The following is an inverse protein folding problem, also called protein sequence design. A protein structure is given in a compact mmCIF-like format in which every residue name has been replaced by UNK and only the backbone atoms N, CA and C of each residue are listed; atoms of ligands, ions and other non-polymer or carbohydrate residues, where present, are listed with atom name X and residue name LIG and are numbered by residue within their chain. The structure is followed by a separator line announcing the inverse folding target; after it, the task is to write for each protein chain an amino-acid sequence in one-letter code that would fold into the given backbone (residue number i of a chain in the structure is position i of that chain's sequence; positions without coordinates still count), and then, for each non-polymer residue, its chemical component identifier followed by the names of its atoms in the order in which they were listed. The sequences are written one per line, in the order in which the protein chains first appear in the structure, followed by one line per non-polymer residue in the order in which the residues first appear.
data_IF_387579364466
#
_entry.id   IF_387579364466
#
_cell.length_a   1.000
_cell.length_b   1.000
_cell.length_c   1.000
_cell.angle_alpha   90.00
_cell.angle_beta   90.00
_cell.angle_gamma   90.00
#
_symmetry.space_group_name_H-M   'P 1'
#
loop_
_entity.id
_entity.type
_entity.pdbx_description
1 polymer ?
#
# COMPACT_ATOMS: atom_id res chain seq x y z
N UNK A 1 21.53 25.20 -15.72
CA UNK A 1 21.14 24.06 -14.56
C UNK A 1 20.39 23.33 -14.86
N UNK A 2 20.73 21.76 -15.12
CA UNK A 2 19.36 20.78 -15.60
C UNK A 2 18.80 20.44 -13.95
N UNK A 3 17.47 20.86 -14.07
CA UNK A 3 16.67 20.37 -13.29
C UNK A 3 16.81 18.82 -13.29
N UNK A 4 17.31 18.12 -12.24
CA UNK A 4 17.57 17.12 -11.67
C UNK A 4 16.19 16.60 -11.54
N UNK A 5 15.54 16.40 -12.91
CA UNK A 5 13.67 16.22 -12.53
C UNK A 5 13.92 15.08 -11.75
N UNK A 6 13.27 15.17 -10.46
CA UNK A 6 13.23 14.26 -9.17
C UNK A 6 11.68 13.13 -9.73
N UNK A 7 11.79 12.17 -10.73
CA UNK A 7 11.57 11.64 -11.31
C UNK A 7 10.62 10.34 -10.10
N UNK A 8 9.71 10.32 -9.86
CA UNK A 8 8.44 9.84 -9.53
C UNK A 8 8.55 8.61 -9.71
N UNK A 9 8.45 6.83 -8.66
CA UNK A 9 8.24 6.11 -9.41
C UNK A 9 7.03 5.78 -10.33
N UNK A 10 7.43 5.27 -10.98
CA UNK A 10 6.58 4.70 -12.30
C UNK A 10 5.62 3.31 -11.96
N UNK A 11 4.38 3.39 -12.29
CA UNK A 11 3.50 1.88 -12.00
C UNK A 11 4.04 0.74 -13.31
N UNK A 12 4.23 -0.32 -12.77
CA UNK A 12 4.54 -1.52 -13.73
C UNK A 12 5.99 -1.20 -14.32
N UNK A 13 7.07 -0.64 -13.01
CA UNK A 13 8.32 -0.46 -13.24
C UNK A 13 9.16 -0.99 -11.46
N UNK A 14 10.36 -1.74 -11.41
CA UNK A 14 10.58 -1.98 -10.63
C UNK A 14 11.12 -0.74 -9.68
N UNK A 15 10.59 -1.11 -8.47
CA UNK A 15 10.66 -0.03 -7.64
C UNK A 15 12.51 0.72 -7.25
N UNK A 16 12.48 1.92 -6.91
CA UNK A 16 13.85 2.27 -6.39
C UNK A 16 14.25 1.63 -5.53
N UNK A 17 15.34 1.31 -5.43
CA UNK A 17 15.72 -0.06 -4.21
C UNK A 17 16.90 1.36 -3.32
N UNK A 18 16.77 0.87 -2.07
CA UNK A 18 17.46 1.64 -1.17
C UNK A 18 18.29 0.96 0.40
N UNK A 19 18.77 1.30 0.72
CA UNK A 19 19.24 0.70 2.53
C UNK A 19 18.25 1.63 3.56
N UNK A 20 18.26 1.35 4.55
CA UNK A 20 17.75 2.05 5.59
C UNK A 20 17.63 1.68 6.83
N UNK A 21 17.84 2.22 7.97
CA UNK A 21 17.45 1.87 9.30
C UNK A 21 16.13 2.58 9.55
N UNK A 22 15.76 1.15 10.47
CA UNK A 22 14.49 1.38 11.29
C UNK A 22 14.71 1.09 12.48
N UNK A 23 13.34 1.36 13.10
CA UNK A 23 12.87 0.70 14.24
C UNK A 23 13.50 -0.61 14.49
N UNK A 24 13.36 -1.63 13.44
CA UNK A 24 13.25 -3.23 13.55
C UNK A 24 14.91 -3.72 13.06
N UNK A 25 15.82 -2.33 12.62
CA UNK A 25 17.05 -2.88 11.83
C UNK A 25 17.42 -2.33 11.05
N UNK A 26 18.61 -2.51 10.12
CA UNK A 26 18.43 -2.21 9.01
C UNK A 26 17.70 -3.50 8.08
N UNK A 27 17.22 -2.42 6.32
CA UNK A 27 16.55 -3.11 5.44
C UNK A 27 17.31 -2.92 4.29
N UNK A 28 16.94 -3.89 3.42
CA UNK A 28 17.68 -3.54 2.05
C UNK A 28 16.02 -3.51 1.21
N UNK A 29 15.68 -2.66 0.71
CA UNK A 29 14.50 -2.75 -0.02
C UNK A 29 14.57 -2.51 -1.40
N UNK A 30 13.83 -3.21 -2.38
CA UNK A 30 12.42 -4.23 -1.77
C UNK A 30 13.01 -5.34 -1.88
N UNK A 31 14.48 -5.79 -1.12
CA UNK A 31 15.03 -7.36 -1.88
C UNK A 31 14.47 -8.12 -0.58
N UNK A 32 14.96 -7.72 0.76
CA UNK A 32 14.63 -8.27 1.80
C UNK A 32 12.67 -8.64 1.64
N UNK A 33 11.66 -8.26 1.00
CA UNK A 33 10.59 -8.67 0.87
C UNK A 33 10.44 -9.79 -0.24
N UNK A 34 11.26 -10.15 -1.14
CA UNK A 34 10.78 -10.62 -2.09
C UNK A 34 10.00 -11.81 -1.45
N UNK A 35 8.79 -12.15 -3.06
CA UNK A 35 8.16 -12.48 -2.47
C UNK A 35 6.95 -12.97 -1.82
N UNK A 36 6.83 -11.29 -0.84
CA UNK A 36 6.03 -10.76 -0.15
C UNK A 36 5.26 -9.33 -0.62
N UNK A 37 3.83 -8.95 -1.11
CA UNK A 37 3.65 -7.61 -1.07
C UNK A 37 4.21 -6.55 0.23
N UNK A 38 4.64 -5.61 -0.60
CA UNK A 38 4.82 -4.45 0.56
C UNK A 38 3.83 -3.29 0.32
N UNK A 39 3.05 -2.65 1.55
CA UNK A 39 2.47 -1.83 1.40
C UNK A 39 3.99 -1.10 2.10
N UNK A 40 4.57 0.09 1.59
CA UNK A 40 5.54 0.96 2.02
C UNK A 40 4.69 2.24 1.86
N UNK A 41 4.50 2.92 3.05
CA UNK A 41 3.55 3.94 3.82
C UNK A 41 4.85 5.42 4.21
N UNK A 42 3.96 6.76 3.68
CA UNK A 42 5.12 7.96 4.57
C UNK A 42 4.14 8.72 5.81
N UNK A 43 4.52 9.30 6.67
CA UNK A 43 3.53 9.97 7.76
C UNK A 43 5.07 11.36 7.85
N UNK A 44 3.80 12.64 7.51
CA UNK A 44 4.29 13.85 8.04
C UNK A 44 6.02 14.12 9.01
N UNK A 45 5.22 13.65 10.14
CA UNK A 45 6.13 14.07 11.62
C UNK A 45 5.54 12.70 12.77
N UNK A 46 6.15 12.18 13.35
CA UNK A 46 5.98 11.86 14.97
C UNK A 46 5.41 12.68 15.85
N UNK A 47 4.31 12.13 16.24
CA UNK A 47 4.03 12.58 17.70
C UNK A 47 2.88 13.65 17.16
N UNK A 48 2.02 13.75 15.82
CA UNK A 48 1.16 14.55 15.69
C UNK A 48 -0.07 13.59 15.62
N UNK A 49 -0.90 14.13 15.44
CA UNK A 49 -1.99 13.78 15.74
C UNK A 49 -2.82 12.56 14.77
N UNK A 50 -2.85 13.20 12.98
CA UNK A 50 -3.73 12.46 12.50
C UNK A 50 -2.53 11.41 12.04
N UNK A 51 -1.17 11.60 11.90
CA UNK A 51 -0.51 10.19 11.68
C UNK A 51 -0.13 9.56 12.89
N UNK A 52 -0.79 9.47 14.27
CA UNK A 52 -0.69 8.46 15.30
C UNK A 52 -1.89 8.08 14.91
N UNK A 53 -3.64 8.86 14.45
CA UNK A 53 -4.26 7.76 14.47
C UNK A 53 -4.49 6.58 13.23
N UNK A 54 -3.27 7.28 12.27
CA UNK A 54 -2.94 6.28 11.26
C UNK A 54 -2.11 5.01 11.30
N UNK A 55 -1.03 4.92 12.01
CA UNK A 55 -0.04 4.24 12.85
C UNK A 55 -0.76 3.24 13.66
N UNK A 56 -1.39 4.01 14.57
CA UNK A 56 -2.68 2.91 15.08
C UNK A 56 -3.66 2.19 14.40
N UNK A 57 -3.84 2.47 13.75
CA UNK A 57 -4.85 1.78 12.67
C UNK A 57 -4.16 0.51 11.69
N UNK A 58 -3.15 0.94 11.05
CA UNK A 58 -2.14 0.14 10.53
C UNK A 58 -1.50 -1.05 11.59
N UNK A 59 -1.10 -0.29 12.95
CA UNK A 59 -1.06 -1.25 13.98
C UNK A 59 -1.72 -2.24 14.59
N UNK A 60 -3.18 -1.77 14.60
CA UNK A 60 -4.54 -2.48 14.80
C UNK A 60 -4.45 -3.96 13.55
N UNK A 61 -4.30 -3.19 12.16
CA UNK A 61 -4.54 -4.48 11.48
C UNK A 61 -3.30 -5.08 10.68
N UNK A 62 -2.63 -5.07 11.24
CA UNK A 62 -1.02 -5.31 10.74
C UNK A 62 -1.19 -7.14 10.62
N UNK A 63 -1.49 -7.51 11.21
CA UNK A 63 -1.97 -9.59 11.53
C UNK A 63 -2.50 -9.73 10.06
N UNK A 64 -3.87 -8.66 9.94
CA UNK A 64 -4.79 -8.70 8.46
C UNK A 64 -4.05 -8.91 6.96
N UNK A 65 -3.10 -7.88 7.29
CA UNK A 65 -1.88 -7.52 5.83
C UNK A 65 -1.47 -8.85 6.08
N UNK A 66 -0.59 -9.44 7.24
CA UNK A 66 0.22 -10.49 6.94
C UNK A 66 -0.51 -11.53 6.40
N UNK A 67 -1.77 -11.81 6.77
CA UNK A 67 -2.51 -12.92 6.02
C UNK A 67 -2.75 -12.48 4.81
N UNK A 68 -2.73 -11.45 4.11
CA UNK A 68 -2.79 -11.63 2.64
C UNK A 68 -1.43 -11.49 2.02
N UNK A 69 -0.45 -12.25 2.68
CA UNK A 69 1.00 -12.05 2.04
C UNK A 69 1.53 -10.85 1.59
N UNK A 70 1.24 -9.74 2.65
CA UNK A 70 1.69 -8.41 2.84
C UNK A 70 2.58 -7.89 3.83
N UNK A 71 3.64 -7.08 3.56
CA UNK A 71 3.89 -6.21 4.92
C UNK A 71 3.90 -4.94 4.88
N UNK A 72 3.76 -4.47 6.39
CA UNK A 72 3.80 -3.05 6.36
C UNK A 72 5.26 -2.17 6.23
N UNK A 73 5.66 -1.39 5.64
CA UNK A 73 7.02 -0.05 6.23
C UNK A 73 6.63 1.14 6.17
N UNK A 74 6.63 1.50 7.41
CA UNK A 74 6.31 3.19 7.68
C UNK A 74 7.67 4.23 7.45
N UNK A 75 7.53 5.02 7.04
CA UNK A 75 8.38 6.21 6.71
C UNK A 75 7.93 7.48 7.58
N UNK A 76 9.11 8.24 8.02
CA UNK A 76 8.88 9.79 8.07
C UNK A 76 10.27 10.40 8.07
N UNK A 77 10.90 11.51 8.49
CA UNK A 77 11.72 12.37 8.43
C UNK A 77 12.53 12.28 9.47
N UNK A 78 11.61 11.73 10.81
CA UNK A 78 12.11 11.42 12.24
C UNK A 78 13.37 10.73 12.38
N UNK A 79 13.94 10.50 13.40
CA UNK A 79 14.82 9.92 13.65
C UNK A 79 14.16 8.62 14.41
N UNK A 80 15.41 7.50 14.41
CA UNK A 80 14.72 6.36 15.13
C UNK A 80 14.26 6.64 16.52
N UNK A 81 15.06 7.13 17.22
CA UNK A 81 14.95 7.47 18.58
C UNK A 81 12.98 8.13 18.67
N UNK A 82 13.09 9.01 18.35
CA UNK A 82 11.87 9.29 18.01
C UNK A 82 10.75 8.44 17.94
N UNK A 83 11.12 7.63 16.67
CA UNK A 83 9.85 6.52 16.18
C UNK A 83 10.00 5.69 17.57
N UNK A 84 10.66 5.30 18.26
CA UNK A 84 10.35 4.41 19.48
C UNK A 84 9.75 5.06 20.68
N UNK A 85 9.93 6.55 21.50
CA UNK A 85 9.44 7.05 22.07
C UNK A 85 8.10 7.18 21.55
N UNK A 86 7.48 7.40 20.68
CA UNK A 86 6.16 7.67 19.76
C UNK A 86 5.62 6.43 19.69
N UNK A 87 5.95 5.35 19.24
CA UNK A 87 5.32 4.10 19.79
C UNK A 87 5.16 3.37 20.69
N UNK A 88 6.07 3.66 21.39
CA UNK A 88 5.58 3.39 22.83
C UNK A 88 4.55 4.42 23.66
N UNK A 89 4.72 5.86 23.31
CA UNK A 89 3.65 6.56 23.63
C UNK A 89 1.93 6.33 22.74
N UNK A 90 2.39 5.49 22.19
CA UNK A 90 0.79 4.82 21.03
C UNK A 90 0.32 3.64 21.80
N UNK A 91 0.99 3.07 22.53
CA UNK A 91 0.93 1.61 23.15
C UNK A 91 0.29 2.02 24.27
N UNK A 92 0.69 2.95 25.03
CA UNK A 92 0.65 3.20 26.70
C UNK A 92 -0.22 4.21 27.25
N UNK A 93 -0.37 5.33 25.70
CA UNK A 93 -1.57 6.31 26.23
C UNK A 93 -2.30 6.58 24.98
N UNK A 94 -2.48 6.18 23.97
CA UNK A 94 -3.61 5.97 23.27
C UNK A 94 -4.56 5.40 23.03
N UNK A 95 -6.05 6.04 23.24
CA UNK A 95 -7.07 5.23 22.44
C UNK A 95 -7.99 5.88 21.76
N UNK A 96 -8.22 5.26 20.72
CA UNK A 96 -8.83 6.15 19.91
C UNK A 96 -9.94 4.89 18.68
N UNK A 97 -11.09 5.51 18.95
CA UNK A 97 -12.34 4.14 17.92
C UNK A 97 -12.00 3.15 18.45
N UNK A 98 -11.48 2.73 20.01
CA UNK A 98 -11.78 1.71 20.56
C UNK A 98 -10.26 0.90 20.80
N UNK A 99 -9.61 0.96 19.43
CA UNK A 99 -8.39 0.66 19.54
C UNK A 99 -6.98 0.84 20.65
N UNK A 100 -6.92 0.14 21.44
CA UNK A 100 -5.75 0.60 22.52
C UNK A 100 -4.93 -0.98 22.78
N UNK A 101 -3.58 -0.41 23.68
CA UNK A 101 -2.58 -0.96 23.57
C UNK A 101 -1.98 -1.87 22.44
N UNK A 102 -2.33 -0.84 21.32
CA UNK A 102 -1.74 -1.31 20.08
C UNK A 102 -0.18 -1.23 19.87
N UNK A 103 -0.06 -2.99 19.82
CA UNK A 103 1.14 -3.05 19.29
C UNK A 103 2.14 -2.97 18.21
N UNK A 104 2.35 -1.75 17.75
CA UNK A 104 2.85 -1.92 15.91
C UNK A 104 3.80 -2.78 15.72
N UNK A 105 3.11 -4.05 14.91
CA UNK A 105 4.12 -4.70 14.49
C UNK A 105 5.37 -4.65 13.12
N UNK A 106 5.04 -3.56 12.53
CA UNK A 106 6.00 -3.30 11.35
C UNK A 106 7.07 -2.21 11.50
N UNK A 107 8.05 -2.38 10.58
CA UNK A 107 9.36 -1.23 11.07
C UNK A 107 8.92 -0.05 10.27
N UNK A 108 9.57 1.45 10.93
CA UNK A 108 9.71 2.46 10.83
C UNK A 108 10.94 3.45 10.24
N UNK A 109 11.04 3.14 9.27
CA UNK A 109 12.04 3.98 8.75
C UNK A 109 12.69 5.48 8.98
N UNK A 110 14.09 5.61 9.46
CA UNK A 110 14.35 6.86 9.65
C UNK A 110 15.26 8.02 8.71
N UNK A 111 14.14 8.09 8.09
CA UNK A 111 14.67 9.51 6.98
C UNK A 111 14.95 10.45 6.84
N UNK A 112 16.12 10.65 8.04
CA UNK A 112 16.12 12.22 8.59
C UNK A 112 16.78 13.06 7.62
N UNK A 113 17.61 12.22 6.46
CA UNK A 113 18.45 13.13 5.25
C UNK A 113 17.23 12.98 4.19
N UNK A 114 16.40 12.95 4.58
CA UNK A 114 15.02 12.59 2.91
C UNK A 114 15.68 12.00 2.09
N UNK A 115 16.13 11.00 2.19
CA UNK A 115 16.94 10.21 1.04
C UNK A 115 15.92 9.70 0.74
N UNK A 116 14.99 8.53 1.15
CA UNK A 116 14.10 7.84 0.47
C UNK A 116 13.30 8.38 0.27
N UNK A 117 12.54 9.33 0.90
CA UNK A 117 11.58 10.45 0.99
C UNK A 117 11.38 11.09 -0.63
N UNK A 118 12.58 11.73 -0.59
CA UNK A 118 13.30 12.32 -1.98
C UNK A 118 13.25 11.13 -3.33
N UNK A 119 13.58 9.97 -2.90
CA UNK A 119 13.68 8.82 -4.18
C UNK A 119 12.43 8.60 -4.50
N UNK A 120 11.66 8.42 -3.68
CA UNK A 120 9.60 8.30 -4.03
C UNK A 120 8.83 9.48 -3.90
N UNK A 121 9.48 10.44 -4.16
CA UNK A 121 8.55 11.56 -4.57
C UNK A 121 7.10 11.86 -3.04
N UNK A 122 8.23 11.61 -1.98
CA UNK A 122 7.34 11.93 -0.93
C UNK A 122 7.35 13.60 -0.49
N UNK A 123 8.64 13.95 -0.77
CA UNK A 123 8.22 15.48 -0.93
C UNK A 123 8.04 16.22 -1.60
N UNK A 124 6.92 16.81 -1.19
CA UNK A 124 6.11 17.84 -2.24
C UNK A 124 6.00 19.43 -1.73
N UNK A 125 6.83 20.02 -2.62
CA UNK A 125 7.23 21.66 -1.88
C UNK A 125 6.17 22.64 -1.41
N UNK A 126 4.78 22.28 -2.23
CA UNK A 126 3.66 22.82 -2.25
C UNK A 126 2.68 22.57 -1.12
N UNK A 127 3.34 21.32 -0.27
CA UNK A 127 2.73 20.94 0.85
C UNK A 127 3.76 21.14 2.37
N UNK A 128 4.91 20.48 1.88
CA UNK A 128 6.28 20.89 3.30
C UNK A 128 7.48 20.57 2.49
N UNK A 129 8.64 21.37 2.81
CA UNK A 129 10.03 20.76 2.28
C UNK A 129 10.49 20.13 3.20
N UNK A 130 10.01 19.69 4.36
CA UNK A 130 10.80 18.89 5.37
C UNK A 130 9.79 18.37 5.87
N UNK A 131 8.69 17.88 5.67
CA UNK A 131 8.08 16.50 5.69
C UNK A 131 7.43 15.73 4.87
N UNK A 132 7.45 14.45 4.81
CA UNK A 132 6.97 13.40 3.86
C UNK A 132 5.19 14.00 3.86
N UNK A 133 5.05 13.62 3.01
CA UNK A 133 3.27 13.97 2.67
C UNK A 133 2.64 12.27 3.02
N UNK A 134 1.71 12.07 3.03
CA UNK A 134 0.80 10.76 3.13
C UNK A 134 0.98 9.94 1.91
N UNK A 135 2.09 9.36 1.58
CA UNK A 135 2.27 8.66 0.80
C UNK A 135 2.11 7.47 0.69
N UNK A 136 1.14 6.13 -0.25
CA UNK A 136 1.37 5.18 -0.41
C UNK A 136 1.82 4.55 -1.53
N UNK A 137 2.19 3.06 -1.44
CA UNK A 137 2.91 2.70 -2.23
C UNK A 137 2.82 0.93 -2.41
N UNK A 138 2.06 0.64 -3.48
CA UNK A 138 1.67 -0.83 -3.16
C UNK A 138 2.79 -1.87 -4.55
N UNK A 139 3.34 -2.38 -3.67
CA UNK A 139 4.91 -3.03 -4.35
C UNK A 139 4.64 -4.71 -4.19
N UNK A 140 4.31 -5.50 -5.54
CA UNK A 140 4.17 -6.47 -5.64
C UNK A 140 5.66 -7.67 -5.04
N UNK A 141 5.17 -9.39 -4.96
CA UNK A 141 6.48 -9.82 -4.36
C UNK A 141 7.79 -9.80 -5.62
N UNK A 142 7.15 -9.29 -7.18
CA UNK A 142 8.44 -8.98 -7.52
C UNK A 142 9.40 -7.66 -7.31
N UNK A 143 8.90 -7.19 -6.80
CA UNK A 143 9.41 -5.60 -6.43
C UNK A 143 8.68 -4.80 -7.59
N UNK A 144 7.89 -5.29 -8.09
CA UNK A 144 6.98 -4.30 -9.20
C UNK A 144 5.96 -3.12 -8.47
N UNK A 145 6.35 -1.48 -8.77
CA UNK A 145 5.59 -0.74 -8.11
C UNK A 145 3.67 -1.19 -8.68
N UNK A 146 2.86 -1.37 -8.21
CA UNK A 146 1.25 -1.30 -9.03
C UNK A 146 0.48 -0.42 -8.83
N UNK A 147 0.35 0.19 -7.51
CA UNK A 147 -0.47 1.76 -7.19
C UNK A 147 0.33 2.06 -6.37
N UNK A 148 -0.03 3.46 -6.34
CA UNK A 148 0.33 4.59 -5.28
C UNK A 148 -0.95 5.98 -5.42
N UNK A 149 -0.73 5.96 -3.74
CA UNK A 149 -1.78 7.35 -3.66
C UNK A 149 -1.26 8.21 -2.85
N UNK A 150 -0.81 9.84 -2.88
CA UNK A 150 -0.22 10.55 -2.17
C UNK A 150 -1.81 11.72 -1.35
N UNK A 151 -1.94 11.04 -0.08
CA UNK A 151 -2.53 12.49 0.42
C UNK A 151 -1.98 13.63 1.28
N UNK A 152 -2.68 14.50 1.21
CA UNK A 152 -2.02 15.95 1.36
C UNK A 152 -1.92 15.94 3.41
N UNK A 153 -1.09 16.63 4.16
CA UNK A 153 -0.50 16.27 5.31
C UNK A 153 -1.64 16.36 5.92
N UNK A 154 -2.81 17.33 5.60
CA UNK A 154 -4.57 17.52 6.68
C UNK A 154 -5.11 16.43 6.40
N UNK A 155 -4.97 15.26 5.39
CA UNK A 155 -5.85 14.38 5.22
C UNK A 155 -5.77 12.83 5.67
N UNK A 156 -5.93 12.12 6.74
CA UNK A 156 -6.21 11.25 7.30
C UNK A 156 -6.23 9.80 5.96
N UNK A 157 -5.68 8.97 5.98
CA UNK A 157 -5.87 7.77 4.14
C UNK A 157 -7.51 6.66 5.01
N UNK A 158 -7.95 6.82 4.16
CA UNK A 158 -8.29 5.67 3.96
C UNK A 158 -8.36 4.06 3.98
N UNK A 159 -8.04 3.28 5.28
CA UNK A 159 -7.65 1.84 5.19
C UNK A 159 -8.49 0.73 4.48
N UNK A 160 -9.81 0.88 4.60
CA UNK A 160 -10.82 0.22 3.53
C UNK A 160 -10.37 0.26 2.25
N UNK A 161 -9.92 1.48 1.93
CA UNK A 161 -9.22 1.49 0.45
C UNK A 161 -8.12 1.02 0.07
N UNK A 162 -6.84 0.91 1.06
CA UNK A 162 -6.00 0.75 1.25
C UNK A 162 -5.66 -0.89 0.99
N UNK A 163 -6.80 -1.51 2.17
CA UNK A 163 -6.97 -2.73 1.52
C UNK A 163 -7.44 -3.36 0.28
N UNK A 164 -8.68 -3.17 0.49
CA UNK A 164 -9.38 -3.19 -1.06
C UNK A 164 -8.66 -2.89 -2.68
N UNK A 165 -7.59 -1.71 -2.17
CA UNK A 165 -6.33 -2.10 -3.82
C UNK A 165 -5.60 -3.50 -3.77
N UNK A 166 -5.21 -3.46 -2.40
CA UNK A 166 -4.44 -5.05 -2.47
C UNK A 166 -5.19 -5.98 -2.91
N UNK A 167 -6.22 -6.23 -1.98
CA UNK A 167 -7.04 -7.44 -2.54
C UNK A 167 -7.02 -7.46 -4.15
N UNK A 168 -8.01 -6.56 -4.23
CA UNK A 168 -7.77 -6.52 -6.11
C UNK A 168 -6.72 -6.36 -7.00
N UNK A 169 -5.62 -5.90 -6.81
CA UNK A 169 -4.02 -6.42 -7.22
C UNK A 169 -3.66 -7.66 -6.76
N UNK A 170 -3.65 -8.60 -6.29
CA UNK A 170 -3.88 -9.98 -5.87
C UNK A 170 -4.60 -10.79 -6.84
N UNK A 171 -6.26 -10.15 -6.54
CA UNK A 171 -7.32 -10.98 -7.41
C UNK A 171 -7.25 -10.77 -9.10
N UNK A 172 -6.59 -9.47 -9.34
CA UNK A 172 -5.55 -9.15 -10.68
C UNK A 172 -5.12 -10.47 -11.56
N UNK A 173 -3.91 -10.60 -10.52
CA UNK A 173 -2.43 -11.60 -10.53
C UNK A 173 -3.36 -13.41 -10.29
N UNK A 174 -4.30 -13.44 -9.68
CA UNK A 174 -4.87 -15.15 -9.14
C UNK A 174 -5.60 -15.15 -10.29
N UNK A 175 -6.58 -14.50 -11.29
CA UNK A 175 -7.44 -14.84 -11.81
C UNK A 175 -7.04 -14.16 -13.01
N UNK A 176 -5.97 -13.51 -13.43
CA UNK A 176 -5.97 -12.61 -15.04
C UNK A 176 -7.38 -12.12 -15.63
N UNK A 177 -7.59 -11.41 -14.67
CA UNK A 177 -8.79 -10.28 -14.99
C UNK A 177 -8.63 -9.00 -14.88
N UNK A 178 -9.63 -8.56 -15.28
CA UNK A 178 -9.58 -6.91 -14.83
C UNK A 178 -11.23 -6.90 -13.93
N UNK A 179 -10.32 -5.67 -12.70
CA UNK A 179 -11.87 -5.27 -11.89
C UNK A 179 -12.63 -3.73 -12.56
N UNK A 180 -14.18 -3.78 -12.67
CA UNK A 180 -14.48 -2.61 -12.37
C UNK A 180 -14.70 -1.55 -11.72
N UNK A 181 -14.77 0.08 -11.93
CA UNK A 181 -15.16 0.91 -10.83
C UNK A 181 -16.00 -0.02 -9.49
N UNK A 182 -15.55 0.46 -7.90
CA UNK A 182 -16.24 0.57 -7.14
C UNK A 182 -16.24 -0.97 -6.65
N UNK A 183 -15.65 -1.94 -7.66
CA UNK A 183 -15.44 -3.49 -6.69
C UNK A 183 -15.09 -3.96 -5.92
N UNK A 184 -15.74 -4.71 -5.21
CA UNK A 184 -15.89 -5.22 -3.84
C UNK A 184 -15.27 -6.72 -4.00
N UNK A 185 -14.74 -7.85 -3.25
CA UNK A 185 -14.67 -9.20 -3.33
C UNK A 185 -15.88 -9.96 -3.03
N UNK A 186 -16.58 -10.66 -4.27
CA UNK A 186 -17.69 -10.67 -4.96
C UNK A 186 -18.30 -10.60 -5.74
N UNK A 187 -17.99 -9.13 -6.29
CA UNK A 187 -18.65 -8.30 -7.75
C UNK A 187 -18.19 -9.16 -8.59
N UNK A 188 -19.15 -8.62 -9.70
CA UNK A 188 -18.34 -9.20 -10.93
C UNK A 188 -17.12 -8.80 -11.76
N UNK A 189 -16.72 -9.61 -12.35
CA UNK A 189 -15.05 -9.19 -13.11
C UNK A 189 -15.32 -8.85 -14.51
N UNK A 190 -14.54 -7.70 -14.84
CA UNK A 190 -14.37 -7.84 -16.04
C UNK A 190 -13.13 -8.81 -16.89
N UNK A 191 -13.53 -9.28 -17.78
CA UNK A 191 -12.95 -10.58 -18.70
C UNK A 191 -12.31 -9.85 -19.86
N UNK A 192 -10.94 -9.90 -19.52
CA UNK A 192 -10.05 -8.70 -20.71
C UNK A 192 -10.28 -9.70 -21.69
N UNK A 193 -10.87 -9.07 -23.08
CA UNK A 193 -10.72 -9.38 -24.31
C UNK A 193 -9.96 -9.41 -25.49
N UNK A 194 -9.33 -9.67 -25.84
CA UNK A 194 -8.08 -9.70 -26.93
C UNK A 194 -8.91 -9.27 -28.34
N UNK A 195 -7.85 -8.14 -28.79
CA UNK A 195 -8.74 -7.68 -30.20
C UNK A 195 -9.48 -8.22 -30.95
N UNK A 196 -8.85 -9.81 -31.28
CA UNK A 196 -9.06 -10.60 -32.56
C UNK A 196 -10.14 -11.59 -31.95
N UNK A 197 -10.83 -11.54 -30.72
CA UNK A 197 -11.98 -12.07 -30.15
C UNK A 197 -13.61 -11.48 -29.95
N UNK A 198 -13.10 -10.68 -30.85
CA UNK A 198 -14.94 -9.90 -30.81
C UNK A 198 -15.71 -11.10 -31.05
N UNK A 199 -16.45 -11.70 -31.64
CA UNK A 199 -16.95 -12.88 -31.98
C UNK A 199 -17.68 -14.01 -31.06
N UNK A 200 -16.05 -14.23 -29.70
CA UNK A 200 -16.22 -15.27 -28.71
C UNK A 200 -16.58 -14.41 -27.23
N UNK A 201 -17.65 -14.83 -27.04
CA UNK A 201 -17.92 -14.91 -25.59
C UNK A 201 -17.28 -15.90 -24.82
N UNK A 202 -16.57 -15.01 -24.01
CA UNK A 202 -16.03 -16.24 -22.45
C UNK A 202 -16.78 -17.21 -22.06
N UNK A 203 -16.76 -18.12 -21.68
CA UNK A 203 -17.61 -18.53 -20.89
C UNK A 203 -17.89 -18.17 -19.73
N UNK A 204 -18.67 -18.11 -19.05
CA UNK A 204 -19.88 -18.18 -17.77
C UNK A 204 -19.50 -16.17 -18.00
N UNK A 205 -19.22 -16.01 -19.20
CA UNK A 205 -19.53 -14.14 -18.74
C UNK A 205 -20.62 -13.74 -19.67
N UNK A 206 -21.16 -12.94 -19.49
CA UNK A 206 -22.35 -11.95 -19.63
C UNK A 206 -21.73 -10.84 -20.76
N UNK A 207 -21.53 -10.80 -21.97
CA UNK A 207 -21.07 -9.37 -22.94
C UNK A 207 -22.30 -8.24 -23.18
N UNK A 208 -21.84 -7.41 -22.74
CA UNK A 208 -22.78 -6.22 -23.35
C UNK A 208 -22.25 -5.88 -24.86
N UNK A 209 -21.17 -5.94 -24.70
CA UNK A 209 -20.17 -5.72 -25.92
C UNK A 209 -19.23 -6.58 -26.13
N UNK A 210 -18.60 -6.22 -27.51
CA UNK A 210 -17.22 -7.21 -28.13
C UNK A 210 -15.52 -6.96 -27.18
N UNK A 211 -16.08 -5.90 -26.43
CA UNK A 211 -14.70 -4.93 -25.06
C UNK A 211 -15.67 -5.40 -23.95
N UNK A 212 -16.81 -5.85 -23.51
CA UNK A 212 -17.43 -5.35 -22.30
C UNK A 212 -18.16 -6.68 -22.04
N UNK A 213 -17.17 -7.71 -21.57
CA UNK A 213 -17.65 -8.63 -20.90
C UNK A 213 -17.39 -8.92 -19.74
N UNK A 214 -18.48 -9.11 -18.74
CA UNK A 214 -18.39 -9.69 -17.31
C UNK A 214 -18.89 -11.04 -17.03
N UNK A 215 -18.15 -11.47 -15.55
CA UNK A 215 -18.27 -12.48 -15.09
C UNK A 215 -18.30 -12.63 -13.36
N UNK A 216 -19.07 -13.38 -12.91
CA UNK A 216 -19.51 -13.69 -11.36
C UNK A 216 -17.71 -14.31 -11.13
N UNK A 217 -17.66 -13.78 -9.35
CA UNK A 217 -16.09 -14.06 -9.43
C UNK A 217 -16.88 -13.87 -7.70
N UNK A 218 -17.13 -14.84 -7.18
CA UNK A 218 -17.61 -14.97 -5.51
C UNK A 218 -16.50 -15.19 -4.64
N UNK A 219 -17.13 -14.80 -3.61
CA UNK A 219 -16.38 -14.29 -2.76
C UNK A 219 -15.01 -15.21 -1.88
N UNK A 220 -15.90 -16.09 -1.94
CA UNK A 220 -15.39 -17.85 -1.20
C UNK A 220 -14.24 -18.68 -2.53
N UNK A 221 -14.36 -17.95 -3.75
CA UNK A 221 -13.26 -18.33 -4.80
C UNK A 221 -12.34 -17.71 -4.43
N UNK A 222 -12.38 -16.23 -4.25
CA UNK A 222 -11.07 -15.13 -4.14
C UNK A 222 -10.45 -15.52 -2.26
N UNK A 223 -11.30 -15.94 -1.19
CA UNK A 223 -10.94 -16.26 -0.65
C UNK A 223 -10.05 -17.54 -0.44
N UNK A 224 -10.13 -18.67 -1.03
CA UNK A 224 -9.62 -20.14 -1.07
C UNK A 224 -8.22 -19.73 -2.02
N UNK A 225 -7.84 -18.84 -3.02
CA UNK A 225 -6.77 -18.46 -3.28
C UNK A 225 -5.78 -17.59 -3.10
N UNK A 226 -6.35 -16.37 -1.90
CA UNK A 226 -5.59 -14.91 -1.20
C UNK A 226 -5.73 -15.47 0.78
N UNK A 227 -6.24 -15.98 0.78
CA UNK A 227 -6.84 -16.62 2.11
C UNK A 227 -8.14 -16.11 2.35
N UNK A 228 -8.73 -16.70 3.45
CA UNK A 228 -10.05 -16.63 3.75
C UNK A 228 -10.34 -15.31 4.39
N UNK A 229 -9.59 -14.54 4.53
CA UNK A 229 -10.01 -12.74 5.40
C UNK A 229 -10.10 -12.25 4.27
N UNK A 230 -10.45 -12.56 3.13
CA UNK A 230 -10.63 -11.88 2.05
C UNK A 230 -12.09 -11.10 2.20
#
# INVERSE_FOLDING_TARGET
MEKNEQQMPRLGEPVPAFEAMTTKGKISFPDDYKGKWVILFSHPADFTPICTTEILTFGAHTEEFRALNCELVGLSVDSRNSHIAWLKTIREKIEYKGMKDVKVGFPIIDDVAMKVASLYGMIQPGESQTAAVRAVFFVDPKGVLRAMIYYPLALGRNFDEIRRVLVGLQTIDAFGIALPADWRPGDEVIVPMKGDDQEKVPEGAKCYDWFFCTKPLPKEEIGRKLGEKV
#
